data_IF_078881380817
#
_entry.id   IF_078881380817
#
_cell.length_a   1.000
_cell.length_b   1.000
_cell.length_c   1.000
_cell.angle_alpha   90.00
_cell.angle_beta   90.00
_cell.angle_gamma   90.00
#
_symmetry.space_group_name_H-M   'P 1'
#
loop_
_entity.id
_entity.type
_entity.pdbx_description
1 polymer ?
#
# COMPACT_ATOMS: atom_id res chain seq x y z
N UNK A 1 23.32 -2.02 -16.85
CA UNK A 1 22.65 -1.80 -16.76
C UNK A 1 21.20 -2.26 -15.48
N UNK A 2 19.94 -1.94 -15.84
CA UNK A 2 19.03 -1.98 -14.58
C UNK A 2 18.90 -3.23 -15.10
N UNK A 3 17.82 -3.95 -13.95
CA UNK A 3 16.75 -5.14 -13.72
C UNK A 3 15.87 -5.42 -13.10
N UNK A 4 14.94 -5.89 -13.27
CA UNK A 4 14.03 -6.14 -11.98
C UNK A 4 14.54 -6.74 -10.65
N UNK A 5 13.85 -5.93 -9.31
CA UNK A 5 14.58 -5.67 -8.02
C UNK A 5 13.61 -6.25 -7.22
N UNK A 6 13.89 -6.79 -6.07
CA UNK A 6 13.24 -7.19 -5.17
C UNK A 6 14.43 -6.74 -4.04
N UNK A 7 13.26 -6.11 -3.12
CA UNK A 7 14.17 -5.71 -1.86
C UNK A 7 13.70 -6.60 -0.39
N UNK A 8 15.01 -6.45 0.14
CA UNK A 8 14.80 -6.97 1.23
C UNK A 8 13.69 -6.52 2.15
N UNK A 9 12.46 -7.36 3.05
CA UNK A 9 11.59 -7.33 4.03
C UNK A 9 11.68 -5.99 4.83
N UNK A 10 11.23 -5.16 5.28
CA UNK A 10 11.57 -4.33 6.33
C UNK A 10 10.27 -4.49 6.67
N UNK A 11 10.24 -5.11 8.18
CA UNK A 11 9.36 -5.80 9.07
C UNK A 11 8.86 -4.69 10.30
N UNK A 12 7.70 -4.76 10.32
CA UNK A 12 7.60 -3.29 11.42
C UNK A 12 6.75 -4.11 12.61
N UNK A 13 6.92 -4.17 13.73
CA UNK A 13 6.28 -4.49 14.95
C UNK A 13 5.32 -3.66 15.60
N UNK A 14 3.86 -4.57 15.32
CA UNK A 14 2.86 -3.25 15.90
C UNK A 14 1.99 -4.03 16.90
N UNK A 15 1.37 -3.11 17.52
CA UNK A 15 0.05 -4.12 18.57
C UNK A 15 -0.82 -4.69 17.95
N UNK A 16 -1.12 -4.13 16.83
CA UNK A 16 -2.63 -4.99 16.20
C UNK A 16 -1.82 -6.04 15.08
N UNK A 17 -0.53 -6.07 15.12
CA UNK A 17 -0.04 -6.88 14.24
C UNK A 17 -0.48 -8.78 14.15
N UNK A 18 -0.04 -9.14 13.27
CA UNK A 18 -0.46 -10.77 13.62
C UNK A 18 0.62 -11.70 12.63
N UNK A 19 0.42 -13.00 12.75
CA UNK A 19 0.69 -13.42 11.82
C UNK A 19 1.07 -13.93 10.52
N UNK A 20 -0.44 -13.46 9.76
CA UNK A 20 -0.91 -14.10 8.40
C UNK A 20 0.23 -13.64 7.42
N UNK A 21 1.36 -12.74 7.24
CA UNK A 21 2.55 -12.80 6.69
C UNK A 21 2.93 -14.42 6.40
N UNK A 22 3.13 -14.89 7.92
CA UNK A 22 3.46 -16.35 7.78
C UNK A 22 2.80 -17.43 6.93
N UNK A 23 1.25 -17.56 7.41
CA UNK A 23 0.61 -18.44 7.41
C UNK A 23 -0.20 -17.91 5.88
N UNK A 24 -0.36 -17.09 5.41
CA UNK A 24 -0.97 -16.61 4.28
C UNK A 24 0.27 -16.57 3.25
N UNK A 25 1.12 -15.55 3.54
CA UNK A 25 2.62 -15.38 2.36
C UNK A 25 3.51 -15.94 2.14
N UNK A 26 3.58 -16.87 3.20
CA UNK A 26 4.50 -17.57 3.54
C UNK A 26 6.29 -17.31 3.74
N UNK A 27 5.95 -15.55 4.07
CA UNK A 27 6.75 -14.92 4.58
C UNK A 27 7.71 -15.81 6.11
N UNK A 28 8.59 -15.39 6.19
CA UNK A 28 9.61 -15.85 7.34
C UNK A 28 9.52 -14.44 8.48
N UNK A 29 8.66 -14.39 9.23
CA UNK A 29 8.79 -13.63 10.10
C UNK A 29 9.74 -13.95 11.50
N UNK A 30 10.53 -12.59 12.20
CA UNK A 30 11.46 -12.95 13.48
C UNK A 30 9.94 -13.58 14.06
N UNK A 31 10.90 -14.80 15.42
CA UNK A 31 10.22 -15.11 16.44
C UNK A 31 9.42 -14.66 17.20
N UNK A 32 8.37 -15.14 17.39
CA UNK A 32 7.61 -14.30 18.96
C UNK A 32 7.18 -13.20 18.39
N UNK A 33 7.40 -12.46 17.08
CA UNK A 33 7.11 -11.43 17.47
C UNK A 33 5.05 -11.25 16.25
N UNK A 34 4.71 -10.15 16.63
CA UNK A 34 3.43 -9.75 15.59
C UNK A 34 3.82 -8.21 14.60
N UNK A 35 3.68 -9.25 13.73
CA UNK A 35 4.37 -7.76 12.74
C UNK A 35 3.30 -7.68 11.76
N UNK A 36 2.81 -6.21 11.98
CA UNK A 36 1.88 -5.46 11.50
C UNK A 36 1.70 -4.77 10.07
N UNK A 37 3.26 -4.38 9.89
CA UNK A 37 3.50 -4.12 8.31
C UNK A 37 5.20 -4.73 7.66
N UNK A 38 4.73 -5.07 6.52
CA UNK A 38 5.90 -5.49 5.87
C UNK A 38 6.21 -4.59 4.82
N UNK A 39 7.24 -3.20 4.41
CA UNK A 39 7.90 -2.57 3.43
C UNK A 39 8.43 -2.94 2.72
N UNK A 40 7.58 -3.66 1.18
CA UNK A 40 8.00 -4.18 -0.17
C UNK A 40 8.94 -2.81 -0.39
N UNK A 41 8.31 -1.80 -1.20
CA UNK A 41 9.29 -1.20 -2.49
C UNK A 41 9.32 0.39 -1.47
N UNK A 42 10.50 0.87 -0.79
CA UNK A 42 10.69 2.35 0.38
C UNK A 42 11.88 2.61 -0.03
N UNK A 43 11.94 4.28 -0.12
CA UNK A 43 12.87 4.86 -0.19
C UNK A 43 12.96 5.75 1.03
N UNK A 44 11.65 5.51 2.07
CA UNK A 44 11.50 6.31 2.83
C UNK A 44 12.44 6.00 4.32
N UNK A 45 13.19 7.29 5.13
CA UNK A 45 13.92 6.75 5.88
C UNK A 45 13.46 6.22 6.94
N UNK A 46 12.02 5.93 7.51
CA UNK A 46 11.42 5.21 8.97
C UNK A 46 12.14 3.37 8.56
N UNK A 47 11.82 3.06 6.86
CA UNK A 47 11.91 1.91 6.31
C UNK A 47 12.67 1.78 4.93
N UNK A 48 13.99 1.72 4.63
CA UNK A 48 14.40 1.37 3.85
C UNK A 48 14.62 0.39 3.40
N UNK A 49 14.24 0.53 1.82
CA UNK A 49 14.30 -0.90 0.92
C UNK A 49 15.74 -0.97 0.80
N UNK A 50 16.27 -1.84 1.07
CA UNK A 50 17.82 -2.78 0.53
C UNK A 50 17.95 -3.28 -0.52
N UNK A 51 18.43 -3.59 -1.48
CA UNK A 51 18.21 -4.24 -2.74
C UNK A 51 18.75 -5.36 -2.27
N UNK A 52 18.15 -6.80 -2.64
CA UNK A 52 18.53 -8.00 -2.47
C UNK A 52 19.11 -8.68 -3.60
N UNK A 53 18.78 -8.42 -4.77
CA UNK A 53 19.41 -9.25 -6.30
C UNK A 53 20.26 -8.31 -6.89
N UNK A 54 20.98 -9.06 -7.81
CA UNK A 54 21.63 -8.80 -8.85
C UNK A 54 23.12 -7.60 -8.30
N UNK A 55 23.23 -7.21 -9.12
CA UNK A 55 24.94 -6.46 -9.19
C UNK A 55 24.91 -5.32 -8.42
N UNK A 56 23.63 -4.61 -7.69
CA UNK A 56 23.86 -3.56 -6.89
C UNK A 56 22.95 -4.06 -5.57
N UNK A 57 22.59 -5.85 -5.61
CA UNK A 57 22.49 -5.76 -4.26
C UNK A 57 23.45 -5.50 -2.88
N UNK A 58 22.61 -4.76 -2.17
CA UNK A 58 23.19 -4.44 -0.52
C UNK A 58 22.79 -2.65 -1.31
N UNK A 59 22.72 -2.36 -1.93
CA UNK A 59 22.33 -0.75 -1.72
C UNK A 59 21.04 0.16 -1.50
N UNK A 60 20.90 0.72 -0.54
CA UNK A 60 19.72 1.67 -0.61
C UNK A 60 18.67 2.37 -2.02
N UNK A 61 17.48 1.79 -1.93
CA UNK A 61 16.70 2.09 -2.64
C UNK A 61 16.45 3.79 -3.28
N UNK A 62 16.70 4.51 -2.20
CA UNK A 62 16.77 6.17 -2.40
C UNK A 62 18.60 6.36 -3.42
N UNK A 63 19.37 5.70 -2.84
CA UNK A 63 20.79 5.59 -3.77
C UNK A 63 20.85 5.54 -4.88
N UNK A 64 20.23 4.26 -4.74
CA UNK A 64 19.77 3.97 -6.44
C UNK A 64 18.98 5.04 -7.22
N UNK A 65 17.69 5.51 -6.36
CA UNK A 65 17.38 6.72 -6.55
C UNK A 65 17.78 7.99 -7.47
N UNK A 66 18.85 8.11 -6.55
CA UNK A 66 19.57 8.93 -7.05
C UNK A 66 20.75 9.31 -8.13
N UNK A 67 21.28 8.03 -7.93
CA UNK A 67 22.61 7.75 -9.00
C UNK A 67 21.50 6.96 -10.55
N UNK A 68 20.70 6.28 -10.60
CA UNK A 68 19.96 6.47 -12.07
C UNK A 68 18.64 6.78 -12.63
N UNK A 69 17.86 7.98 -11.38
CA UNK A 69 17.15 8.97 -11.84
C UNK A 69 16.03 8.31 -12.93
N UNK A 70 15.68 8.81 -14.02
CA UNK A 70 14.88 9.03 -15.11
C UNK A 70 15.17 7.65 -15.57
N UNK A 71 16.46 6.97 -15.64
CA UNK A 71 16.69 5.32 -16.14
C UNK A 71 15.81 4.53 -15.36
N UNK A 72 15.53 4.92 -13.91
CA UNK A 72 15.11 3.86 -12.48
C UNK A 72 13.55 4.38 -12.65
N UNK A 73 13.06 5.21 -12.98
CA UNK A 73 11.14 5.88 -13.19
C UNK A 73 10.80 6.23 -14.16
N UNK A 74 11.53 6.43 -15.09
CA UNK A 74 10.84 7.17 -16.34
C UNK A 74 11.44 8.32 -16.14
N UNK A 75 11.70 8.98 -17.06
CA UNK A 75 11.77 10.33 -17.24
C UNK A 75 10.99 11.51 -16.46
N UNK A 76 9.87 11.95 -17.15
CA UNK A 76 8.40 12.24 -16.41
C UNK A 76 8.44 12.30 -15.31
N UNK A 77 8.59 10.92 -14.85
CA UNK A 77 8.53 10.67 -13.35
C UNK A 77 9.54 11.27 -12.37
N UNK A 78 10.67 11.44 -13.05
CA UNK A 78 12.03 11.79 -12.36
C UNK A 78 11.89 13.46 -11.66
N UNK A 79 11.06 14.51 -13.22
CA UNK A 79 11.38 15.14 -13.34
C UNK A 79 9.94 15.98 -12.67
N UNK A 80 9.25 15.45 -12.15
CA UNK A 80 7.92 15.34 -11.41
C UNK A 80 8.51 15.52 -9.80
N UNK A 81 9.42 14.23 -9.62
CA UNK A 81 9.83 13.80 -8.04
C UNK A 81 11.39 13.72 -8.28
N UNK A 82 11.95 14.76 -8.45
CA UNK A 82 13.58 14.90 -8.42
C UNK A 82 14.32 14.68 -7.18
N UNK A 83 13.50 14.46 -6.11
CA UNK A 83 14.58 14.39 -4.93
C UNK A 83 14.05 13.25 -3.55
N UNK A 84 12.92 12.87 -4.17
CA UNK A 84 12.17 11.85 -3.33
C UNK A 84 11.35 10.42 -4.42
N UNK A 85 11.93 9.31 -4.24
CA UNK A 85 10.99 8.50 -4.58
C UNK A 85 9.56 8.58 -4.19
N UNK A 86 8.82 8.17 -5.30
CA UNK A 86 7.66 8.82 -5.40
C UNK A 86 6.16 7.61 -4.57
N UNK A 87 6.70 6.58 -4.78
CA UNK A 87 5.67 5.84 -3.83
C UNK A 87 6.12 4.69 -3.00
N UNK A 88 5.54 4.20 -2.14
CA UNK A 88 5.69 3.01 -0.47
C UNK A 88 4.56 2.39 -0.90
N UNK A 89 4.96 0.95 -1.24
CA UNK A 89 4.28 -0.40 -1.37
C UNK A 89 4.64 -0.81 -0.06
N UNK A 90 3.40 -1.59 0.45
CA UNK A 90 3.30 -2.11 2.09
C UNK A 90 2.38 -3.25 1.80
N UNK A 91 2.50 -4.63 2.65
CA UNK A 91 1.60 -5.09 3.40
C UNK A 91 1.52 -4.89 4.31
N UNK A 92 -0.04 -5.13 4.74
CA UNK A 92 -0.44 -4.78 6.50
C UNK A 92 -0.92 -6.11 6.58
N UNK A 93 -0.74 -6.52 7.80
CA UNK A 93 -1.24 -7.52 8.69
C UNK A 93 -2.10 -7.37 9.58
N UNK A 94 -2.82 -7.00 9.72
CA UNK A 94 -3.92 -6.39 10.78
C UNK A 94 -5.29 -7.67 11.74
N UNK A 95 -4.50 -7.85 12.86
CA UNK A 95 -5.63 -8.65 13.76
C UNK A 95 -6.09 -8.13 14.95
N UNK A 96 -6.11 -6.86 15.26
CA UNK A 96 -6.36 -5.84 16.30
C UNK A 96 -7.10 -4.85 15.64
N UNK A 97 -7.58 -3.79 15.89
CA UNK A 97 -8.01 -2.40 15.66
C UNK A 97 -7.11 -1.86 14.77
N UNK A 98 -6.89 -0.74 13.93
CA UNK A 98 -5.85 0.16 13.43
C UNK A 98 -6.84 1.21 14.12
N UNK A 99 -5.74 2.55 14.80
CA UNK A 99 -6.49 3.60 15.07
C UNK A 99 -6.75 4.22 14.03
N UNK A 100 -7.69 4.92 14.61
CA UNK A 100 -8.90 5.84 13.15
C UNK A 100 -8.09 7.08 13.28
N UNK A 101 -7.72 7.63 11.58
CA UNK A 101 -6.62 8.42 11.40
C UNK A 101 -7.84 8.68 10.11
N UNK A 102 -6.57 9.91 9.66
CA UNK A 102 -7.02 10.80 8.45
C UNK A 102 -5.24 10.92 7.58
N UNK A 103 -5.35 11.06 6.71
CA UNK A 103 -3.77 11.85 6.36
C UNK A 103 -4.28 13.39 5.30
N UNK A 104 -3.07 14.04 5.25
CA UNK A 104 -3.27 15.27 4.78
C UNK A 104 -3.18 15.26 2.74
N UNK A 105 -3.61 16.18 2.36
CA UNK A 105 -2.89 16.32 0.75
C UNK A 105 -1.80 16.97 0.91
N UNK A 106 -1.14 16.66 -0.24
CA UNK A 106 0.64 17.61 -0.82
C UNK A 106 0.58 18.96 0.05
N UNK A 107 -0.43 19.54 -0.34
CA UNK A 107 0.15 20.97 -0.11
C UNK A 107 0.33 21.06 1.83
N UNK A 108 -1.01 20.69 2.53
CA UNK A 108 -0.58 20.51 3.54
C UNK A 108 0.26 19.83 4.48
N UNK A 109 0.96 18.59 4.02
CA UNK A 109 1.72 17.87 4.27
C UNK A 109 3.00 18.82 4.45
N UNK A 110 3.23 19.18 2.92
CA UNK A 110 4.52 19.92 2.65
C UNK A 110 4.51 21.10 3.11
N UNK A 111 3.78 21.77 3.33
CA UNK A 111 3.58 23.32 4.33
C UNK A 111 4.23 23.10 5.74
N UNK A 112 3.21 21.63 6.72
CA UNK A 112 3.36 21.30 7.95
C UNK A 112 4.86 20.24 8.22
N UNK A 113 5.27 19.75 7.17
CA UNK A 113 5.91 18.36 8.01
C UNK A 113 7.15 18.09 6.61
N UNK A 114 7.06 19.32 5.78
CA UNK A 114 7.96 19.04 4.77
C UNK A 114 7.83 17.47 3.83
N UNK A 115 6.86 17.11 4.18
CA UNK A 115 6.52 15.65 3.26
C UNK A 115 5.44 15.74 1.99
N UNK A 116 5.19 14.56 1.69
CA UNK A 116 3.94 14.37 0.87
C UNK A 116 2.84 14.20 1.25
N UNK A 117 1.92 14.55 0.68
CA UNK A 117 0.60 13.78 1.15
C UNK A 117 0.44 12.16 1.48
N UNK A 118 -0.75 11.85 1.91
CA UNK A 118 -0.84 10.66 1.75
C UNK A 118 -2.02 9.69 1.28
N UNK A 119 -2.25 9.93 -0.28
CA UNK A 119 -3.18 9.20 -0.92
C UNK A 119 -2.63 7.81 -0.94
N UNK A 120 -3.69 6.86 -0.73
CA UNK A 120 -3.10 5.09 -0.82
C UNK A 120 -4.27 4.48 -1.53
N UNK A 121 -4.23 3.40 -1.65
CA UNK A 121 -5.17 2.46 -1.92
C UNK A 121 -4.92 1.22 -1.73
N UNK A 122 -5.99 0.06 -0.95
CA UNK A 122 -5.85 -1.01 -0.09
C UNK A 122 -6.61 -2.08 -0.81
N UNK A 123 -5.70 -2.87 -1.33
CA UNK A 123 -6.56 -4.49 -2.00
C UNK A 123 -6.31 -5.42 -0.60
N UNK A 124 -7.60 -5.88 -0.81
CA UNK A 124 -7.98 -6.81 0.56
C UNK A 124 -7.34 -8.71 -0.19
N UNK A 125 -6.57 -8.63 0.54
CA UNK A 125 -5.45 -9.98 -0.06
C UNK A 125 -6.70 -11.34 0.86
N UNK A 126 -6.50 -10.57 2.12
CA UNK A 126 -7.39 -11.99 3.22
C UNK A 126 -8.52 -11.02 3.87
N UNK A 127 -9.46 -11.86 4.68
CA UNK A 127 -10.31 -10.61 5.35
C UNK A 127 -10.94 -12.01 6.06
N UNK A 128 -11.28 -11.94 7.28
CA UNK A 128 -12.22 -12.53 8.58
C UNK A 128 -13.43 -12.58 7.62
N UNK A 129 -14.41 -13.11 8.53
CA UNK A 129 -16.26 -12.87 7.68
C UNK A 129 -16.84 -11.65 8.31
N UNK A 130 -16.07 -11.81 9.66
CA UNK A 130 -16.49 -10.35 9.82
C UNK A 130 -16.17 -8.66 10.49
N UNK A 131 -14.99 -8.55 9.38
CA UNK A 131 -13.89 -7.79 9.04
C UNK A 131 -14.62 -6.41 8.76
N UNK A 132 -14.64 -5.18 9.47
CA UNK A 132 -15.31 -4.22 9.43
C UNK A 132 -14.01 -3.30 9.14
N UNK A 133 -14.01 -2.38 8.24
CA UNK A 133 -13.71 -1.00 8.14
C UNK A 133 -14.15 0.04 8.57
N UNK A 134 -13.82 1.56 9.26
CA UNK A 134 -14.30 3.23 9.47
C UNK A 134 -13.95 3.23 7.72
N UNK A 135 -14.86 3.69 7.45
CA UNK A 135 -14.15 4.45 6.00
C UNK A 135 -15.25 5.78 5.47
N UNK A 136 -14.80 6.94 5.93
CA UNK A 136 -15.24 8.35 6.07
C UNK A 136 -16.23 8.44 6.95
N UNK A 137 -16.68 9.55 7.15
CA UNK A 137 -17.61 10.29 8.07
C UNK A 137 -19.28 9.89 7.87
N UNK A 138 -19.80 9.23 8.72
CA UNK A 138 -21.41 9.20 8.57
C UNK A 138 -21.84 11.07 7.89
N UNK A 139 -22.99 10.53 6.87
CA UNK A 139 -23.53 11.64 5.99
C UNK A 139 -24.45 13.00 7.25
N UNK A 140 -23.57 13.86 7.11
CA UNK A 140 -24.54 15.13 7.92
C UNK A 140 -23.27 15.56 9.03
N UNK A 141 -22.28 14.80 9.51
CA UNK A 141 -21.38 15.12 10.46
C UNK A 141 -20.98 16.48 10.26
N UNK A 142 -21.06 17.77 10.86
CA UNK A 142 -20.17 18.58 10.91
C UNK A 142 -18.61 18.62 11.54
N UNK A 143 -18.00 19.87 10.78
CA UNK A 143 -16.83 19.82 11.77
C UNK A 143 -17.05 20.02 13.33
N UNK A 144 -17.92 20.92 13.53
CA UNK A 144 -18.62 21.76 14.96
C UNK A 144 -18.49 20.09 15.74
N UNK A 145 -19.88 19.71 15.37
CA UNK A 145 -19.93 18.32 16.27
C UNK A 145 -18.87 17.14 15.99
N UNK A 146 -18.16 17.19 15.06
CA UNK A 146 -17.01 15.85 15.66
C UNK A 146 -16.27 16.74 16.41
N UNK A 147 -15.30 18.45 16.18
CA UNK A 147 -15.00 18.38 17.38
C UNK A 147 -15.52 18.13 18.42
N UNK A 148 -16.76 18.21 18.97
CA UNK A 148 -17.43 18.82 20.41
C UNK A 148 -17.47 17.47 20.99
N UNK A 149 -17.51 16.04 19.73
CA UNK A 149 -18.28 14.82 20.38
C UNK A 149 -16.67 14.11 20.70
N UNK A 150 -15.20 14.72 20.20
CA UNK A 150 -13.83 13.97 20.08
C UNK A 150 -13.12 14.14 21.54
N UNK A 151 -14.04 15.79 21.60
CA UNK A 151 -13.42 16.71 22.84
C UNK A 151 -13.80 16.00 24.17
N UNK A 152 -15.06 15.20 23.71
CA UNK A 152 -15.69 14.76 25.38
C UNK A 152 -15.26 12.78 25.07
N UNK A 153 -14.28 12.75 24.54
CA UNK A 153 -14.16 11.11 24.08
C UNK A 153 -15.38 10.36 23.18
N UNK A 154 -16.18 10.55 23.11
CA UNK A 154 -17.59 9.95 22.29
C UNK A 154 -17.45 10.30 20.85
N UNK A 155 -17.21 8.71 20.16
CA UNK A 155 -17.18 8.34 19.03
C UNK A 155 -17.99 7.85 18.07
N UNK A 156 -19.29 7.69 19.27
CA UNK A 156 -20.14 6.91 18.47
C UNK A 156 -20.97 8.00 17.47
N UNK A 157 -21.82 7.03 16.63
CA UNK A 157 -22.23 7.66 15.35
C UNK A 157 -21.61 8.82 14.13
N UNK A 158 -19.74 8.91 14.58
CA UNK A 158 -19.39 9.95 13.98
C UNK A 158 -18.88 9.26 12.70
N UNK A 159 -18.62 7.34 12.23
CA UNK A 159 -17.89 6.71 11.58
C UNK A 159 -18.60 6.22 10.22
N UNK A 160 -18.31 6.17 9.18
CA UNK A 160 -19.23 4.73 8.21
C UNK A 160 -18.63 3.87 8.41
N UNK A 161 -19.07 2.62 8.79
CA UNK A 161 -18.56 1.62 9.08
C UNK A 161 -19.24 0.49 7.79
N UNK A 162 -18.11 -0.30 7.21
CA UNK A 162 -18.25 -1.01 5.79
C UNK A 162 -17.24 -2.49 6.12
N UNK A 163 -18.27 -3.12 5.77
CA UNK A 163 -17.38 -4.69 5.96
C UNK A 163 -16.60 -5.18 4.66
N UNK A 164 -15.83 -5.91 4.68
CA UNK A 164 -14.78 -6.47 3.54
C UNK A 164 -14.71 -7.91 3.49
N UNK A 165 -14.47 -8.20 2.22
CA UNK A 165 -13.95 -9.25 1.94
C UNK A 165 -12.51 -9.30 1.30
N UNK A 166 -11.89 -10.65 0.85
CA UNK A 166 -10.88 -10.45 -0.52
C UNK A 166 -11.19 -10.18 -1.34
N UNK A 167 -10.62 -9.26 -2.75
CA UNK A 167 -10.69 -9.15 -3.67
C UNK A 167 -11.10 -7.63 -3.82
N UNK A 168 -11.83 -7.16 -2.64
CA UNK A 168 -12.25 -5.79 -2.39
C UNK A 168 -11.19 -5.26 -2.63
N UNK A 169 -11.52 -3.68 -3.14
CA UNK A 169 -10.77 -2.55 -3.31
C UNK A 169 -10.62 -0.90 -2.50
N UNK A 170 -10.25 -0.70 -1.84
CA UNK A 170 -10.79 0.36 -1.49
C UNK A 170 -9.43 1.89 -1.60
N UNK A 171 -9.72 2.85 -2.26
CA UNK A 171 -9.55 3.87 -2.74
C UNK A 171 -9.52 4.85 -1.60
N UNK A 172 -8.62 5.07 -0.78
CA UNK A 172 -8.11 6.27 -0.06
C UNK A 172 -7.45 7.78 0.08
N UNK A 173 -8.18 8.53 -0.98
CA UNK A 173 -7.97 9.74 -0.69
C UNK A 173 -7.37 10.64 0.58
N UNK A 174 -6.62 11.97 0.11
CA UNK A 174 -6.85 12.83 1.37
C UNK A 174 -7.87 13.34 2.13
N UNK A 175 -8.05 13.63 3.10
CA UNK A 175 -9.19 13.65 3.85
C UNK A 175 -10.13 12.59 4.39
N UNK A 176 -9.90 11.66 3.88
CA UNK A 176 -10.89 10.32 4.16
C UNK A 176 -10.48 9.38 5.61
N UNK A 177 -11.42 9.51 6.87
CA UNK A 177 -11.00 9.07 7.80
C UNK A 177 -11.14 7.63 7.19
N UNK A 178 -10.59 6.68 8.20
CA UNK A 178 -10.41 5.36 8.05
C UNK A 178 -9.45 4.63 9.57
N UNK A 179 -10.23 3.24 9.36
CA UNK A 179 -9.47 2.41 10.71
C UNK A 179 -9.63 0.64 10.05
N UNK A 180 -9.02 -0.05 10.71
CA UNK A 180 -9.83 -1.55 10.77
C UNK A 180 -10.49 -1.60 12.19
N UNK A 181 -11.68 -2.11 12.29
CA UNK A 181 -12.22 -1.78 13.35
C UNK A 181 -12.65 -2.78 13.85
N UNK A 182 -12.93 -4.26 12.96
CA UNK A 182 -13.10 -5.96 13.36
C UNK A 182 -12.80 -6.44 12.79
N UNK A 183 -12.69 -7.79 13.06
CA UNK A 183 -11.66 -9.13 12.62
C UNK A 183 -10.79 -9.07 12.17
N UNK A 184 -10.21 -9.67 11.16
CA UNK A 184 -8.72 -9.59 10.47
C UNK A 184 -8.76 -8.76 9.21
N UNK A 185 -7.65 -8.53 8.90
CA UNK A 185 -7.58 -8.09 7.45
C UNK A 185 -5.98 -8.10 6.86
N UNK A 186 -5.69 -8.57 5.72
CA UNK A 186 -4.43 -8.69 4.96
C UNK A 186 -4.58 -7.78 4.24
N UNK A 187 -3.74 -7.26 3.56
CA UNK A 187 -3.74 -6.17 2.31
C UNK A 187 -2.76 -5.64 2.26
N UNK A 188 -2.61 -4.78 0.43
CA UNK A 188 -1.38 -4.60 -0.06
C UNK A 188 -1.73 -3.32 -0.18
N UNK A 189 -0.76 -2.01 0.08
CA UNK A 189 -1.13 -0.76 0.24
C UNK A 189 -0.18 -0.49 -0.55
N UNK A 190 -0.56 0.52 -1.92
CA UNK A 190 -0.42 1.40 -2.60
C UNK A 190 -0.39 2.94 -1.99
N UNK A 191 0.52 3.68 -1.88
CA UNK A 191 0.57 4.92 -1.57
C UNK A 191 1.76 5.96 -1.84
N UNK A 192 1.47 7.41 -2.05
CA UNK A 192 2.61 8.10 -2.01
C UNK A 192 3.86 7.85 -1.15
N UNK A 193 4.75 8.31 -1.21
CA UNK A 193 6.06 7.54 -0.08
C UNK A 193 5.86 8.87 1.07
N UNK A 194 5.30 8.55 1.75
CA UNK A 194 4.91 9.27 3.21
C UNK A 194 4.34 8.75 4.27
N UNK A 195 4.81 9.07 5.48
CA UNK A 195 4.44 8.35 6.68
C UNK A 195 3.34 9.22 7.83
N UNK A 196 3.20 10.46 6.82
CA UNK A 196 2.27 11.36 7.79
C UNK A 196 0.95 10.82 8.33
N UNK A 197 0.89 10.99 9.35
CA UNK A 197 -0.93 10.43 9.94
C UNK A 197 -1.09 11.01 10.87
N UNK A 198 -2.57 11.92 10.93
CA UNK A 198 -3.66 12.36 11.76
C UNK A 198 -4.25 11.67 12.59
N UNK A 199 -4.09 11.15 14.01
CA UNK A 199 -4.42 10.05 14.60
C UNK A 199 -5.99 10.59 15.22
N UNK A 200 -6.81 10.50 15.44
CA UNK A 200 -7.79 10.69 15.59
C UNK A 200 -8.40 10.07 17.17
N UNK A 201 -7.89 8.35 17.11
CA UNK A 201 -8.70 8.10 18.34
C UNK A 201 -7.49 6.60 18.10
N UNK A 202 -7.17 5.99 19.14
CA UNK A 202 -6.15 4.84 19.53
C UNK A 202 -6.62 4.02 20.56
N UNK A 203 -7.67 3.98 20.80
CA UNK A 203 -8.65 3.11 21.41
C UNK A 203 -7.89 2.76 22.70
N UNK A 204 -7.02 3.71 23.48
CA UNK A 204 -6.96 3.75 24.44
C UNK A 204 -6.15 3.08 24.84
N UNK A 205 -5.15 2.49 23.77
CA UNK A 205 -3.97 1.43 24.00
C UNK A 205 -2.54 2.40 24.26
N UNK A 206 -1.95 1.85 25.30
CA UNK A 206 -0.84 2.05 25.80
C UNK A 206 0.68 1.23 24.82
N UNK A 207 1.66 2.10 25.06
CA UNK A 207 2.63 1.07 24.59
C UNK A 207 3.49 0.69 25.18
N UNK A 208 4.96 0.02 25.04
CA UNK A 208 5.56 -1.18 26.07
C UNK A 208 6.55 -0.23 27.37
N UNK A 209 5.90 1.17 27.11
CA UNK A 209 6.22 1.88 28.54
C UNK A 209 5.26 2.97 28.90
N UNK A 210 3.75 2.38 28.65
CA UNK A 210 3.14 3.00 29.68
C UNK A 210 2.62 4.13 29.00
N UNK A 211 2.49 4.51 28.00
CA UNK A 211 2.26 5.95 27.43
C UNK A 211 1.45 5.38 26.13
N UNK A 212 0.45 6.49 26.12
CA UNK A 212 -0.57 6.76 24.86
C UNK A 212 0.21 7.11 23.65
N UNK A 213 -0.05 7.12 22.36
CA UNK A 213 0.46 7.73 21.50
C UNK A 213 -0.65 8.85 21.05
N UNK A 214 0.27 10.08 20.81
CA UNK A 214 -0.29 11.48 20.65
C UNK A 214 -1.78 10.99 19.33
N UNK A 215 -2.24 12.43 19.79
CA UNK A 215 -3.76 12.39 19.03
C UNK A 215 -3.41 13.70 18.37
N UNK A 216 -4.06 14.03 17.43
CA UNK A 216 -4.04 14.93 16.34
C UNK A 216 -4.89 15.56 15.85
N UNK A 217 -5.83 15.97 17.07
CA UNK A 217 -7.87 16.48 16.68
C UNK A 217 -7.76 17.24 15.57
N UNK A 218 -7.10 18.45 16.12
CA UNK A 218 -7.20 19.84 15.15
C UNK A 218 -6.94 19.60 13.93
N UNK A 219 -5.12 19.05 13.73
CA UNK A 219 -5.02 18.98 12.31
C UNK A 219 -5.71 17.67 11.80
N UNK A 220 -6.27 16.84 12.00
CA UNK A 220 -7.61 15.81 11.38
C UNK A 220 -8.90 16.78 11.02
N UNK A 221 -9.32 17.63 12.00
CA UNK A 221 -10.53 18.36 11.78
C UNK A 221 -10.04 19.23 10.68
N UNK A 222 -8.91 19.65 10.38
CA UNK A 222 -8.87 20.42 9.56
C UNK A 222 -8.29 20.38 7.84
N UNK A 223 -8.19 18.77 8.32
CA UNK A 223 -8.75 18.16 6.53
C UNK A 223 -8.91 17.03 6.30
N UNK A 224 -10.17 16.54 7.43
CA UNK A 224 -11.34 15.79 7.12
C UNK A 224 -12.22 16.42 5.88
N UNK A 225 -12.44 15.27 5.08
CA UNK A 225 -13.70 15.71 3.78
C UNK A 225 -14.86 15.19 4.72
N UNK A 226 -15.67 15.98 5.52
CA UNK A 226 -16.85 15.72 5.82
C UNK A 226 -18.00 15.01 4.76
N UNK A 227 -17.94 15.23 4.02
CA UNK A 227 -19.00 15.02 2.56
C UNK A 227 -18.54 13.52 1.88
N UNK A 228 -17.32 13.13 2.33
CA UNK A 228 -16.57 12.07 1.41
C UNK A 228 -17.15 10.63 1.62
N UNK A 229 -17.59 10.24 0.33
CA UNK A 229 -18.53 8.82 0.03
C UNK A 229 -17.13 7.97 -0.24
N UNK A 230 -16.69 6.77 0.23
CA UNK A 230 -16.00 5.76 0.11
C UNK A 230 -16.15 4.74 -0.52
N UNK A 231 -16.64 4.17 -1.93
CA UNK A 231 -16.58 2.87 -2.41
C UNK A 231 -15.70 1.89 -2.15
N UNK A 232 -16.37 1.07 -2.05
CA UNK A 232 -15.75 -0.23 -2.14
C UNK A 232 -16.04 -1.60 -3.33
N UNK A 233 -14.85 -1.09 -3.94
CA UNK A 233 -14.85 -1.80 -5.55
C UNK A 233 -14.87 -3.52 -5.38
N UNK A 234 -15.64 -4.56 -5.90
CA UNK A 234 -14.97 -5.82 -5.80
C UNK A 234 -14.00 -5.88 -7.48
N UNK A 235 -13.22 -6.33 -7.84
CA UNK A 235 -11.89 -6.58 -8.16
C UNK A 235 -11.96 -8.17 -9.32
N UNK A 236 -13.02 -9.01 -8.85
CA UNK A 236 -13.28 -10.41 -9.38
C UNK A 236 -13.17 -9.92 -10.96
N UNK A 237 -12.59 -11.12 -11.79
CA UNK A 237 -12.98 -10.96 -12.99
C UNK A 237 -14.43 -11.86 -13.69
N UNK A 238 -14.83 -11.14 -14.55
CA UNK A 238 -16.29 -11.89 -14.98
C UNK A 238 -16.19 -13.06 -15.25
N UNK A 239 -17.44 -13.87 -15.06
CA UNK A 239 -17.15 -14.95 -15.76
C UNK A 239 -17.39 -15.48 -17.41
N UNK A 240 -17.76 -14.36 -17.63
CA UNK A 240 -17.40 -14.06 -19.45
C UNK A 240 -15.98 -14.08 -20.08
N UNK A 241 -15.21 -14.10 -18.81
CA UNK A 241 -13.54 -13.82 -19.36
C UNK A 241 -12.55 -15.58 -18.92
N UNK A 242 -13.46 -16.12 -18.44
CA UNK A 242 -13.19 -17.56 -18.81
C UNK A 242 -12.97 -17.76 -19.41
N UNK A 243 -11.55 -18.78 -20.03
CA UNK A 243 -10.97 -19.16 -20.40
C UNK A 243 -9.94 -18.33 -21.67
N UNK A 244 -9.89 -16.79 -21.48
CA UNK A 244 -8.62 -16.22 -21.64
C UNK A 244 -7.49 -16.44 -21.13
N UNK A 245 -6.56 -16.29 -21.89
CA UNK A 245 -4.83 -17.06 -21.39
C UNK A 245 -4.79 -15.65 -20.53
N UNK A 246 -4.38 -14.34 -21.21
CA UNK A 246 -4.99 -13.08 -20.18
C UNK A 246 -5.69 -12.60 -19.41
N UNK A 247 -5.94 -12.03 -18.53
CA UNK A 247 -7.03 -11.16 -18.01
C UNK A 247 -6.62 -9.97 -17.48
N UNK A 248 -7.07 -9.02 -17.49
CA UNK A 248 -6.42 -7.43 -16.98
C UNK A 248 -7.67 -6.69 -16.93
N UNK A 249 -7.86 -6.11 -15.45
CA UNK A 249 -8.92 -5.62 -15.40
C UNK A 249 -8.38 -4.42 -14.45
N UNK A 250 -8.25 -2.99 -15.17
CA UNK A 250 -8.25 -1.44 -14.94
C UNK A 250 -9.16 -1.55 -13.70
N UNK A 251 -8.18 -1.19 -12.47
CA UNK A 251 -8.84 -0.76 -10.90
C UNK A 251 -9.06 0.77 -10.61
N UNK A 252 -8.25 1.24 -10.98
CA UNK A 252 -7.57 2.60 -10.52
C UNK A 252 -7.07 3.63 -11.70
N UNK A 253 -6.88 4.59 -11.48
CA UNK A 253 -5.79 5.41 -12.10
C UNK A 253 -6.36 7.25 -11.55
N UNK A 254 -4.77 7.63 -10.41
CA UNK A 254 -4.96 8.50 -10.07
C UNK A 254 -3.60 9.41 -10.42
N UNK A 255 -3.29 10.68 -9.46
CA UNK A 255 -2.25 11.94 -9.99
C UNK A 255 -1.20 10.94 -9.84
N UNK A 256 -1.08 10.35 -9.10
CA UNK A 256 0.31 9.49 -8.68
C UNK A 256 0.94 8.30 -9.14
N UNK A 257 -0.59 7.06 -9.33
CA UNK A 257 0.10 5.99 -9.60
C UNK A 257 -1.71 5.84 -10.61
N UNK A 258 -1.19 4.81 -10.96
CA UNK A 258 -2.32 3.74 -11.56
C UNK A 258 -2.28 2.07 -11.57
N UNK A 259 -3.23 0.98 -11.16
CA UNK A 259 -3.59 0.08 -10.39
C UNK A 259 -4.26 -0.61 -11.82
N UNK A 260 -3.49 -1.98 -12.37
CA UNK A 260 -4.38 -2.85 -12.65
C UNK A 260 -4.05 -4.11 -12.16
N UNK A 261 -5.01 -4.78 -12.18
CA UNK A 261 -5.20 -6.64 -11.74
C UNK A 261 -4.80 -6.86 -12.50
N UNK A 262 -3.91 -8.04 -13.07
CA UNK A 262 -3.82 -9.54 -14.04
C UNK A 262 -3.66 -10.57 -13.22
N UNK A 263 -3.89 -11.40 -14.21
CA UNK A 263 -4.47 -12.61 -13.97
C UNK A 263 -3.85 -13.56 -15.58
N UNK A 264 -3.16 -14.52 -15.19
CA UNK A 264 -2.56 -15.52 -16.33
C UNK A 264 -2.17 -16.63 -15.75
N UNK A 265 -2.24 -17.83 -16.94
CA UNK A 265 -1.88 -19.12 -16.42
C UNK A 265 -0.57 -19.64 -16.86
N UNK A 266 0.19 -19.00 -17.73
CA UNK A 266 1.77 -19.40 -18.55
C UNK A 266 2.26 -18.38 -18.79
N UNK A 267 2.27 -17.22 -19.47
CA UNK A 267 2.90 -16.23 -19.37
C UNK A 267 2.41 -14.59 -19.58
N UNK A 268 2.92 -13.80 -19.15
CA UNK A 268 2.71 -12.19 -19.51
C UNK A 268 3.66 -11.38 -19.48
N UNK A 269 3.75 -11.04 -21.30
CA UNK A 269 4.63 -10.18 -21.76
C UNK A 269 4.21 -8.73 -21.47
N UNK A 270 5.18 -8.06 -20.32
CA UNK A 270 5.63 -6.76 -19.95
C UNK A 270 6.33 -5.71 -20.12
N UNK A 271 6.19 -4.61 -21.24
CA UNK A 271 6.84 -3.42 -21.13
C UNK A 271 6.02 -2.23 -20.68
N UNK A 272 7.31 -1.49 -20.39
CA UNK A 272 6.56 0.03 -20.16
C UNK A 272 7.33 1.04 -20.33
N UNK A 273 7.71 1.79 -21.21
CA UNK A 273 8.89 2.69 -21.74
C UNK A 273 8.04 4.15 -20.94
N UNK A 274 7.38 4.29 -20.44
CA UNK A 274 6.83 5.75 -19.64
C UNK A 274 7.72 5.82 -18.06
N UNK A 275 7.45 4.73 -17.24
CA UNK A 275 7.64 4.74 -15.89
C UNK A 275 8.08 3.06 -15.85
N UNK A 276 8.54 2.68 -14.45
CA UNK A 276 9.08 2.23 -13.54
C UNK A 276 7.40 1.28 -13.62
N UNK A 277 7.17 -0.18 -13.21
CA UNK A 277 6.67 -0.50 -12.73
C UNK A 277 6.26 -1.73 -11.71
N UNK A 278 5.40 -1.76 -10.78
CA UNK A 278 5.95 -2.40 -9.55
C UNK A 278 4.82 -3.60 -9.60
N UNK A 279 5.24 -4.89 -9.54
CA UNK A 279 4.00 -5.92 -9.26
C UNK A 279 4.21 -6.12 -7.81
N UNK A 280 3.02 -6.20 -7.10
CA UNK A 280 3.12 -6.97 -6.14
C UNK A 280 2.09 -8.39 -6.25
N UNK A 281 2.49 -9.77 -5.68
CA UNK A 281 2.37 -10.75 -5.95
C UNK A 281 1.11 -11.32 -5.45
N UNK A 282 -0.16 -11.77 -5.88
CA UNK A 282 -1.28 -11.78 -4.84
C UNK A 282 -1.45 -13.78 -5.13
N UNK A 283 -1.06 -14.39 -5.89
CA UNK A 283 -1.19 -15.78 -5.80
C UNK A 283 0.18 -16.37 -7.16
N UNK A 284 -0.04 -17.36 -6.88
CA UNK A 284 1.24 -18.37 -7.77
C UNK A 284 2.29 -17.82 -7.29
N UNK A 285 3.23 -18.85 -8.16
CA UNK A 285 4.85 -18.91 -8.57
C UNK A 285 5.38 -19.06 -9.51
N UNK A 286 6.70 -18.41 -10.12
CA UNK A 286 7.17 -18.65 -11.18
C UNK A 286 8.58 -17.70 -11.24
N UNK A 287 8.33 -17.16 -12.52
CA UNK A 287 9.94 -16.19 -12.61
C UNK A 287 9.67 -14.90 -13.29
N UNK A 288 10.60 -13.86 -13.62
CA UNK A 288 10.47 -12.71 -14.52
C UNK A 288 11.52 -13.01 -15.24
N UNK A 289 11.82 -13.15 -16.70
CA UNK A 289 12.85 -13.50 -17.53
C UNK A 289 12.68 -11.69 -18.15
N UNK A 290 13.94 -11.62 -18.47
CA UNK A 290 14.48 -10.56 -19.32
C UNK A 290 15.63 -10.61 -19.93
N UNK A 291 16.09 -9.92 -21.15
CA UNK A 291 17.45 -9.68 -21.60
C UNK A 291 17.29 -11.05 -22.40
N UNK A 292 19.06 -11.74 -22.16
CA UNK A 292 18.94 -12.97 -23.27
C UNK A 292 18.40 -14.58 -22.35
N UNK A 293 19.09 -14.52 -20.93
CA UNK A 293 19.12 -15.66 -20.55
C UNK A 293 18.85 -15.16 -18.56
N UNK A 294 18.60 -14.24 -18.47
CA UNK A 294 18.33 -13.07 -16.89
C UNK A 294 16.89 -13.14 -16.53
N UNK A 295 16.48 -14.49 -15.04
CA UNK A 295 15.56 -14.37 -14.87
C UNK A 295 15.74 -13.67 -13.09
N UNK A 296 14.81 -13.92 -12.82
CA UNK A 296 14.35 -13.74 -10.99
C UNK A 296 13.21 -14.61 -10.97
N UNK A 297 13.40 -15.33 -9.77
CA UNK A 297 12.15 -16.09 -9.10
C UNK A 297 11.02 -15.14 -8.41
N UNK A 298 9.95 -15.58 -8.62
CA UNK A 298 8.83 -14.48 -8.13
C UNK A 298 7.87 -15.18 -7.27
N UNK A 299 6.96 -15.35 -6.26
CA UNK A 299 6.27 -15.86 -5.56
C UNK A 299 5.08 -14.82 -5.03
N UNK A 300 3.66 -15.53 -4.55
CA UNK A 300 3.20 -14.93 -3.77
C UNK A 300 3.49 -14.23 -2.19
N UNK A 301 2.76 -13.31 -2.46
CA UNK A 301 3.15 -12.11 -1.15
C UNK A 301 5.12 -11.74 -1.39
N UNK A 302 5.49 -11.29 -2.48
CA UNK A 302 6.76 -10.49 -2.73
C UNK A 302 6.31 -9.57 -4.01
N UNK A 303 7.31 -8.45 -4.05
CA UNK A 303 7.10 -7.40 -4.60
C UNK A 303 8.43 -7.62 -5.41
N UNK A 304 8.13 -6.58 -7.31
CA UNK A 304 9.03 -6.52 -7.29
C UNK A 304 9.43 -5.17 -8.02
N UNK A 305 9.89 -4.54 -8.24
CA UNK A 305 10.35 -3.23 -8.72
C UNK A 305 10.62 -3.42 -10.48
N UNK A 306 10.57 -3.07 -11.64
CA UNK A 306 10.81 -3.53 -12.68
C UNK A 306 11.26 -1.81 -13.32
N UNK A 307 12.40 -1.34 -13.34
CA UNK A 307 13.08 -0.23 -14.10
C UNK A 307 12.13 0.32 -15.58
N UNK A 308 11.78 1.31 -16.14
CA UNK A 308 11.06 1.65 -17.04
C UNK A 308 11.98 1.02 -18.26
N UNK A 309 11.54 0.57 -19.45
CA UNK A 309 11.70 0.24 -20.41
C UNK A 309 12.39 -1.12 -20.22
N UNK A 310 12.75 -1.72 -19.21
CA UNK A 310 12.62 -3.12 -19.25
C UNK A 310 11.58 -3.78 -19.93
N UNK A 311 11.66 -4.93 -20.76
CA UNK A 311 11.16 -6.04 -21.32
C UNK A 311 10.72 -6.87 -20.99
N UNK A 312 10.10 -7.95 -19.81
CA UNK A 312 9.94 -8.68 -18.95
C UNK A 312 8.55 -9.51 -19.35
N UNK A 313 9.40 -11.00 -19.11
CA UNK A 313 8.02 -11.73 -19.83
C UNK A 313 8.23 -12.35 -18.27
N UNK A 314 7.31 -12.79 -17.59
CA UNK A 314 6.63 -13.48 -16.37
C UNK A 314 6.21 -14.65 -17.10
N UNK A 315 6.63 -16.16 -16.45
CA UNK A 315 5.79 -16.93 -16.39
C UNK A 315 6.00 -17.89 -15.57
N UNK A 316 4.65 -18.46 -15.45
CA UNK A 316 3.89 -19.48 -14.54
C UNK A 316 2.33 -18.98 -14.22
N UNK A 317 1.89 -19.43 -13.53
CA UNK A 317 0.62 -19.24 -13.04
C UNK A 317 0.48 -17.98 -11.72
N UNK A 318 -0.27 -16.93 -12.25
CA UNK A 318 -0.07 -15.67 -11.90
C UNK A 318 -1.40 -14.60 -11.63
N UNK A 319 -1.74 -14.20 -10.16
CA UNK A 319 -2.33 -13.07 -10.16
C UNK A 319 -1.58 -11.75 -9.47
N UNK A 320 -1.61 -10.97 -9.95
CA UNK A 320 -1.03 -9.37 -9.53
C UNK A 320 -1.39 -8.58 -9.62
N UNK A 321 -1.04 -7.29 -8.81
CA UNK A 321 -1.21 -6.01 -9.05
C UNK A 321 -0.02 -5.24 -9.83
N UNK A 322 -0.27 -4.97 -10.48
CA UNK A 322 0.51 -3.82 -11.36
C UNK A 322 0.35 -2.66 -11.42
N UNK A 323 1.24 -1.99 -10.91
CA UNK A 323 1.28 -0.81 -10.39
C UNK A 323 2.39 0.25 -11.32
N UNK A 324 1.74 1.35 -11.68
CA UNK A 324 2.86 2.55 -12.48
C UNK A 324 2.57 3.81 -12.10
N UNK A 325 3.23 4.12 -12.69
CA UNK A 325 3.27 6.35 -12.53
C UNK A 325 2.82 7.04 -13.67
#
# INVERSE_FOLDING_TARGET
MLYPMKFKKFFVEKVWGGREFETKLGMKLPEGKKIGESWEVSAHPHGMGILENGTLAGKRLDDIYKEYKGELVGKKVYEKYPNKFPLLIKYLDVNDRLSIQVHPSDEVALKKHNEFGKSESWYIMEASDDATLIMGMKAGITKEEFLEKVEKNDFDGLFEEKTVKKGDFIDITPGTVHASLKGSVLFAEVQQNSDVTYRIYDFDRIDENGKKRELHLQDSADVIDFGKEVEIKNTDFDDSENGKDILRKHIIKKEYYSIDKVKFADSFEDVNNESMTIYSVLEGEGKIAWGENEELAIKKGETVLIPVGINTKTIGNFEILRTVI
#
